data_IF_648365733855
#
_entry.id   IF_648365733855
#
_cell.length_a   1.000
_cell.length_b   1.000
_cell.length_c   1.000
_cell.angle_alpha   90.00
_cell.angle_beta   90.00
_cell.angle_gamma   90.00
#
_symmetry.space_group_name_H-M   'P 1'
#
loop_
_entity.id
_entity.type
_entity.pdbx_description
1 polymer ?
#
# COMPACT_ATOMS: atom_id res chain seq x y z
N UNK A 1 -17.74 4.47 10.81
CA UNK A 1 -16.63 4.45 10.75
C UNK A 1 -16.51 3.31 9.45
N UNK A 2 -16.05 3.76 8.25
CA UNK A 2 -16.12 2.92 6.89
C UNK A 2 -14.58 2.59 7.16
N UNK A 3 -13.95 1.60 7.36
CA UNK A 3 -12.98 0.74 7.55
C UNK A 3 -12.10 0.45 5.89
N UNK A 4 -10.98 1.80 6.46
CA UNK A 4 -9.75 2.23 4.92
C UNK A 4 -9.07 0.29 4.95
N UNK A 5 -9.59 -0.57 4.10
CA UNK A 5 -9.40 -1.43 4.24
C UNK A 5 -8.34 -1.53 2.90
N UNK A 6 -6.81 -2.16 2.89
CA UNK A 6 -6.21 -2.67 1.57
C UNK A 6 -6.97 -3.28 0.37
N UNK A 7 -6.44 -3.26 -0.77
CA UNK A 7 -7.27 -4.13 -1.75
C UNK A 7 -7.53 -5.15 -1.43
N UNK A 8 -8.48 -5.95 -1.11
CA UNK A 8 -9.04 -6.93 -0.78
C UNK A 8 -9.65 -8.25 -1.63
N UNK A 9 -8.44 -8.37 -3.05
CA UNK A 9 -9.09 -9.04 -3.99
C UNK A 9 -8.96 -10.35 -4.15
N UNK A 10 -9.63 -11.44 -4.84
CA UNK A 10 -9.32 -12.92 -4.95
C UNK A 10 -8.31 -12.76 -6.07
N UNK A 11 -7.40 -14.14 -5.76
CA UNK A 11 -6.31 -13.97 -6.90
C UNK A 11 -6.99 -14.01 -8.49
N UNK A 12 -6.18 -13.29 -8.91
CA UNK A 12 -6.83 -13.16 -10.93
C UNK A 12 -7.53 -12.35 -10.61
N UNK A 13 -8.28 -11.84 -9.38
CA UNK A 13 -8.94 -10.63 -10.01
C UNK A 13 -8.16 -9.19 -10.73
N UNK A 14 -8.96 -8.54 -11.34
CA UNK A 14 -8.48 -7.23 -12.11
C UNK A 14 -8.17 -6.17 -10.69
N UNK A 15 -7.13 -5.32 -11.22
CA UNK A 15 -7.54 -4.20 -10.34
C UNK A 15 -7.13 -2.83 -11.56
N UNK A 16 -8.91 -2.26 -11.56
CA UNK A 16 -9.40 -1.73 -12.47
C UNK A 16 -8.69 -0.40 -11.88
N UNK A 17 -8.93 1.04 -12.42
CA UNK A 17 -8.79 2.23 -12.39
C UNK A 17 -9.89 2.80 -11.22
N UNK A 18 -11.00 2.10 -11.72
CA UNK A 18 -11.77 2.11 -10.28
C UNK A 18 -11.42 1.76 -8.74
N UNK A 19 -10.90 0.79 -8.64
CA UNK A 19 -10.60 0.17 -7.67
C UNK A 19 -9.14 0.61 -7.41
N UNK A 20 -8.45 1.57 -8.03
CA UNK A 20 -7.28 2.59 -7.75
C UNK A 20 -7.64 3.48 -6.76
N UNK A 21 -8.87 4.57 -7.71
CA UNK A 21 -8.90 5.57 -8.21
C UNK A 21 -7.62 6.57 -9.10
N UNK A 22 -7.29 5.78 -9.77
CA UNK A 22 -5.99 6.64 -10.61
C UNK A 22 -6.27 7.45 -11.34
N UNK A 23 -7.24 8.13 -11.56
CA UNK A 23 -7.20 9.70 -12.17
C UNK A 23 -6.69 11.09 -11.00
N UNK A 24 -7.53 9.92 -10.05
CA UNK A 24 -7.03 11.29 -8.20
C UNK A 24 -5.51 10.81 -8.26
N UNK A 25 -4.91 9.49 -8.43
CA UNK A 25 -3.39 9.34 -8.46
C UNK A 25 -2.80 9.97 -9.49
N UNK A 26 -2.97 9.85 -10.50
CA UNK A 26 -2.37 10.81 -11.90
C UNK A 26 -2.69 11.95 -11.68
N UNK A 27 -3.40 12.58 -10.89
CA UNK A 27 -3.48 13.85 -11.09
C UNK A 27 -2.33 14.50 -9.75
N UNK A 28 -1.95 13.36 -8.78
CA UNK A 28 -0.87 13.95 -7.93
C UNK A 28 0.00 13.41 -8.46
N UNK A 29 0.02 12.75 -9.04
CA UNK A 29 1.62 11.83 -9.82
C UNK A 29 2.11 12.76 -10.54
N UNK A 30 1.26 13.79 -11.48
CA UNK A 30 1.40 14.43 -12.52
C UNK A 30 1.79 16.04 -11.88
N UNK A 31 0.96 16.54 -11.04
CA UNK A 31 2.15 17.30 -10.35
C UNK A 31 2.91 17.82 -10.26
N UNK A 32 3.65 18.76 -10.81
CA UNK A 32 5.31 19.41 -10.82
C UNK A 32 5.76 19.39 -9.56
N UNK A 33 5.30 19.78 -8.70
CA UNK A 33 5.70 19.87 -7.29
C UNK A 33 5.67 18.32 -6.93
N UNK A 34 5.02 18.14 -6.57
CA UNK A 34 4.61 16.32 -6.29
C UNK A 34 5.72 15.44 -6.76
N UNK A 35 5.33 15.56 -7.94
CA UNK A 35 6.34 14.74 -9.25
C UNK A 35 7.91 14.31 -8.63
N UNK A 36 8.16 15.93 -8.78
CA UNK A 36 9.84 16.28 -8.57
C UNK A 36 10.51 15.88 -7.24
N UNK A 37 9.71 15.95 -5.93
CA UNK A 37 10.00 15.65 -4.92
C UNK A 37 9.73 14.24 -4.65
N UNK A 38 8.87 13.85 -5.19
CA UNK A 38 8.42 12.56 -4.91
C UNK A 38 9.31 11.42 -5.66
N UNK A 39 9.66 11.61 -7.15
CA UNK A 39 10.41 11.08 -8.03
C UNK A 39 12.13 11.54 -7.30
N UNK A 40 12.41 12.41 -6.60
CA UNK A 40 13.41 12.69 -6.02
C UNK A 40 14.08 11.36 -4.86
N UNK A 41 12.99 11.91 -4.14
CA UNK A 41 12.57 10.76 -2.98
C UNK A 41 12.83 9.11 -3.13
N UNK A 42 12.36 8.82 -4.67
CA UNK A 42 12.43 7.32 -5.14
C UNK A 42 13.95 7.14 -5.22
N UNK A 43 14.63 7.82 -5.93
CA UNK A 43 15.73 7.57 -6.15
C UNK A 43 17.18 8.16 -5.54
N UNK A 44 17.00 8.73 -4.56
CA UNK A 44 17.61 9.35 -3.50
C UNK A 44 18.34 7.46 -2.38
N UNK A 45 17.49 6.22 -2.47
CA UNK A 45 17.61 5.16 -2.08
C UNK A 45 18.72 4.82 -2.78
N UNK A 46 19.68 4.02 -2.32
CA UNK A 46 20.87 3.28 -2.73
C UNK A 46 20.41 1.70 -3.20
N UNK A 47 19.10 1.28 -2.74
CA UNK A 47 18.30 -0.14 -2.89
C UNK A 47 17.72 -0.15 -3.95
N UNK A 48 17.55 1.19 -4.87
CA UNK A 48 16.91 0.95 -6.45
C UNK A 48 18.32 0.79 -7.29
N UNK A 49 17.54 -0.29 -8.21
CA UNK A 49 18.73 -0.76 -8.86
C UNK A 49 19.29 0.15 -9.82
N UNK A 50 20.14 0.01 -10.65
CA UNK A 50 20.47 0.87 -11.71
C UNK A 50 19.92 0.61 -12.94
N UNK A 51 19.46 -0.50 -12.93
CA UNK A 51 18.18 -0.86 -14.19
C UNK A 51 17.52 0.08 -13.97
N UNK A 52 16.59 0.17 -13.28
CA UNK A 52 15.40 0.62 -12.85
C UNK A 52 15.64 2.59 -12.62
N UNK A 53 16.63 2.86 -12.05
CA UNK A 53 17.15 4.21 -12.68
C UNK A 53 17.56 4.36 -13.77
N UNK A 54 18.18 4.05 -14.45
CA UNK A 54 18.14 4.00 -16.10
C UNK A 54 16.62 4.34 -17.00
N UNK A 55 15.77 3.30 -16.53
CA UNK A 55 14.36 3.17 -17.45
C UNK A 55 13.95 4.22 -16.28
N UNK A 56 13.54 4.75 -15.43
CA UNK A 56 13.25 5.94 -14.61
C UNK A 56 13.88 7.63 -15.24
N UNK A 57 14.64 7.52 -15.69
CA UNK A 57 15.27 8.57 -16.86
C UNK A 57 14.68 8.63 -17.86
N UNK A 58 14.78 7.08 -19.22
CA UNK A 58 14.64 7.28 -19.97
C UNK A 58 12.99 6.93 -20.96
N UNK A 59 12.66 6.40 -19.55
CA UNK A 59 10.72 6.04 -20.11
C UNK A 59 10.34 7.08 -19.12
N UNK A 60 9.24 8.14 -19.53
CA UNK A 60 8.25 8.72 -19.05
C UNK A 60 7.12 7.81 -18.54
N UNK A 61 6.48 7.59 -18.99
CA UNK A 61 5.59 6.57 -18.52
C UNK A 61 6.08 5.56 -17.65
N UNK A 62 6.97 4.79 -17.50
CA UNK A 62 7.36 3.81 -16.62
C UNK A 62 7.58 4.60 -15.34
N UNK A 63 8.24 5.83 -15.73
CA UNK A 63 8.57 6.50 -14.38
C UNK A 63 6.97 6.88 -13.67
N UNK A 64 6.03 7.14 -14.36
CA UNK A 64 4.74 8.11 -13.77
C UNK A 64 3.75 6.71 -13.51
N UNK A 65 3.74 5.55 -13.81
CA UNK A 65 3.36 4.04 -13.38
C UNK A 65 4.48 3.81 -12.04
N UNK A 66 5.57 3.93 -12.19
CA UNK A 66 6.25 3.40 -10.67
C UNK A 66 6.13 4.22 -9.83
N UNK A 67 5.82 5.47 -10.00
CA UNK A 67 5.56 6.12 -9.24
C UNK A 67 4.12 5.97 -8.25
N UNK A 68 3.25 6.19 -8.97
CA UNK A 68 1.76 5.34 -9.01
C UNK A 68 1.68 4.28 -7.91
N UNK A 69 2.39 2.74 -8.09
CA UNK A 69 2.51 1.84 -7.57
C UNK A 69 3.54 2.00 -6.25
N UNK A 70 4.29 2.99 -6.00
CA UNK A 70 5.58 3.33 -4.62
C UNK A 70 4.36 4.06 -4.26
N UNK A 71 3.43 5.22 -4.36
CA UNK A 71 2.49 5.96 -3.95
C UNK A 71 1.57 4.66 -2.71
N UNK A 72 1.14 3.82 -3.60
CA UNK A 72 -0.13 2.53 -3.22
C UNK A 72 0.25 1.88 -1.93
N UNK A 73 1.93 1.76 -2.70
CA UNK A 73 2.39 0.84 -1.38
C UNK A 73 2.88 1.34 -0.07
N UNK A 74 3.04 2.83 -0.16
CA UNK A 74 3.89 3.52 0.57
C UNK A 74 2.79 4.30 1.64
N UNK A 75 0.84 4.12 1.36
CA UNK A 75 -0.43 4.50 2.09
C UNK A 75 -0.66 3.18 2.03
N UNK A 76 -0.24 2.16 2.55
CA UNK A 76 -0.57 0.92 2.30
C UNK A 76 -1.97 0.31 1.69
N UNK A 77 -2.40 0.40 0.77
CA UNK A 77 -3.25 0.40 -0.39
C UNK A 77 -3.15 -0.95 -0.75
N UNK A 78 -1.81 -1.21 -1.21
CA UNK A 78 -1.55 -2.22 -1.90
C UNK A 78 -0.62 -2.87 -0.63
N UNK A 79 -0.87 -4.35 -0.56
CA UNK A 79 -0.18 -5.31 0.24
C UNK A 79 1.37 -6.07 -0.05
N UNK A 80 1.76 -6.23 0.45
CA UNK A 80 3.02 -7.06 0.10
C UNK A 80 3.09 -8.16 -0.30
N UNK A 81 1.60 -9.21 -0.89
CA UNK A 81 0.97 -10.22 -1.01
C UNK A 81 0.75 -9.80 -2.79
N UNK A 82 1.49 -9.04 -3.04
CA UNK A 82 1.00 -8.33 -4.78
C UNK A 82 2.01 -8.74 -5.37
N UNK A 83 1.91 -9.94 -6.13
CA UNK A 83 2.90 -10.26 -6.97
C UNK A 83 2.79 -9.84 -8.36
N UNK A 84 3.46 -9.23 -9.42
CA UNK A 84 3.32 -8.65 -10.76
C UNK A 84 3.54 -9.74 -11.82
N UNK A 85 3.95 -11.11 -11.44
CA UNK A 85 4.18 -11.97 -12.28
C UNK A 85 2.87 -13.30 -12.52
N UNK A 86 3.09 -13.76 -13.84
CA UNK A 86 2.07 -14.81 -13.85
C UNK A 86 2.05 -16.19 -12.91
N UNK A 87 3.34 -16.51 -12.64
CA UNK A 87 4.54 -17.69 -12.87
C UNK A 87 4.81 -17.86 -10.85
N UNK A 88 4.59 -16.76 -10.79
CA UNK A 88 4.47 -16.84 -9.29
C UNK A 88 3.80 -17.54 -8.06
N UNK A 89 3.74 -18.41 -7.58
CA UNK A 89 2.86 -19.16 -6.56
C UNK A 89 3.69 -19.60 -5.25
N UNK A 90 3.21 -19.01 -4.42
CA UNK A 90 3.54 -18.97 -2.98
C UNK A 90 2.17 -18.95 -2.01
N UNK A 91 2.20 -19.84 -0.79
CA UNK A 91 1.21 -19.73 -0.48
C UNK A 91 0.69 -18.42 0.10
N UNK A 92 1.31 -17.05 -0.17
CA UNK A 92 1.02 -15.86 0.42
C UNK A 92 0.93 -14.87 -0.32
N UNK A 93 1.07 -15.40 -1.78
CA UNK A 93 1.39 -14.10 -2.77
C UNK A 93 0.06 -14.46 -3.98
N UNK A 94 -0.77 -13.52 -4.14
CA UNK A 94 -1.58 -13.58 -5.06
C UNK A 94 -1.07 -12.26 -6.47
N UNK A 95 -1.54 -13.10 -7.68
CA UNK A 95 -1.56 -11.96 -8.74
C UNK A 95 -2.60 -11.28 -9.30
N UNK A 96 -2.35 -10.14 -9.41
CA UNK A 96 -3.81 -9.29 -9.64
C UNK A 96 -2.91 -8.47 -10.87
N UNK A 97 -3.48 -8.44 -12.62
CA UNK A 97 -3.63 -8.04 -13.55
C UNK A 97 -3.97 -6.37 -12.89
N UNK A 98 -2.69 -5.67 -13.57
CA UNK A 98 -3.41 -3.60 -13.55
C UNK A 98 -3.43 -3.46 -15.09
N UNK A 99 -4.45 -3.41 -15.30
CA UNK A 99 -4.65 -2.94 -17.02
C UNK A 99 -3.78 -1.82 -17.01
N UNK A 100 -4.66 -0.62 -16.64
CA UNK A 100 -3.99 0.69 -17.28
C UNK A 100 -2.53 0.77 -16.57
N UNK A 101 -1.59 -0.36 -15.80
CA UNK A 101 -0.35 0.03 -15.68
C UNK A 101 0.26 -1.13 -16.33
N UNK A 102 0.19 -1.78 -17.53
CA UNK A 102 0.07 -2.80 -18.34
C UNK A 102 1.35 -2.52 -19.18
N UNK A 103 1.43 -1.51 -20.00
CA UNK A 103 3.17 -1.52 -20.28
C UNK A 103 4.12 -1.37 -19.70
N UNK A 104 4.11 -1.10 -18.10
CA UNK A 104 5.31 -0.86 -17.24
C UNK A 104 5.33 -1.96 -15.88
N UNK A 105 4.08 -3.08 -16.24
CA UNK A 105 4.25 -3.71 -14.88
C UNK A 105 4.73 -4.78 -14.71
N UNK A 106 5.90 -5.25 -15.97
CA UNK A 106 6.37 -6.33 -16.32
C UNK A 106 7.48 -5.86 -15.33
N UNK A 107 8.12 -4.49 -15.12
CA UNK A 107 9.62 -3.81 -15.03
C UNK A 107 8.97 -3.28 -13.30
N UNK A 108 8.12 -3.57 -12.80
CA UNK A 108 8.07 -3.58 -11.13
C UNK A 108 8.44 -4.14 -9.97
N UNK A 109 8.94 -5.36 -10.62
CA UNK A 109 9.30 -5.99 -10.06
C UNK A 109 8.27 -7.24 -8.66
N UNK A 110 8.59 -7.10 -7.70
CA UNK A 110 7.17 -7.42 -6.64
C UNK A 110 6.80 -6.47 -5.52
N UNK A 111 5.83 -6.16 -4.89
CA UNK A 111 5.30 -5.59 -4.19
C UNK A 111 6.43 -5.38 -2.84
N UNK A 112 7.01 -6.57 -2.30
CA UNK A 112 7.37 -6.31 -0.97
C UNK A 112 9.43 -5.95 -1.44
N UNK A 113 9.40 -6.25 -2.51
CA UNK A 113 10.81 -5.56 -3.05
C UNK A 113 10.67 -4.04 -3.14
N UNK A 114 9.32 -3.49 -3.14
CA UNK A 114 9.08 -1.47 -3.43
C UNK A 114 8.76 -1.35 -2.07
N UNK A 115 8.27 -1.86 -1.19
CA UNK A 115 8.20 -1.68 0.01
C UNK A 115 9.65 -1.46 1.03
N UNK A 116 10.54 -2.49 0.75
CA UNK A 116 11.82 -2.46 1.00
C UNK A 116 12.43 -1.29 0.70
N UNK A 117 12.07 -1.34 -0.77
CA UNK A 117 12.97 0.04 -1.21
C UNK A 117 12.65 1.64 -0.51
N UNK A 118 11.27 1.69 -0.48
CA UNK A 118 10.67 2.71 0.10
C UNK A 118 10.85 2.93 1.98
N UNK A 119 10.87 1.72 2.37
CA UNK A 119 11.55 1.54 3.83
C UNK A 119 12.60 2.00 3.83
N UNK A 120 13.79 1.77 2.94
CA UNK A 120 15.16 2.59 3.30
C UNK A 120 15.18 3.55 3.20
N UNK A 121 14.18 4.83 3.00
CA UNK A 121 14.37 6.30 2.59
C UNK A 121 13.53 7.06 4.36
N UNK A 122 13.34 5.97 5.22
CA UNK A 122 12.60 6.23 6.31
C UNK A 122 14.00 6.91 7.05
N UNK A 123 12.94 8.28 7.79
CA UNK A 123 14.38 9.02 8.36
C UNK A 123 14.05 8.90 10.20
N UNK A 124 14.64 7.86 10.71
CA UNK A 124 14.15 7.59 12.06
C UNK A 124 14.42 8.98 12.72
N UNK A 125 14.85 9.69 12.37
CA UNK A 125 15.32 11.26 12.93
C UNK A 125 14.05 12.22 13.03
N UNK A 126 12.95 11.66 11.97
CA UNK A 126 11.90 12.41 11.86
C UNK A 126 10.69 11.62 11.61
N UNK A 127 9.97 11.48 12.69
CA UNK A 127 8.85 9.93 12.74
C UNK A 127 7.39 10.66 13.29
N UNK A 128 7.26 11.66 13.80
CA UNK A 128 6.37 11.89 13.57
C UNK A 128 5.43 13.79 13.02
N UNK A 129 4.31 14.33 13.03
CA UNK A 129 3.88 15.39 12.17
C UNK A 129 4.41 16.48 12.96
N UNK A 130 4.75 16.78 14.04
CA UNK A 130 5.74 17.43 14.88
C UNK A 130 6.81 17.49 14.65
N UNK A 131 7.55 16.54 14.75
CA UNK A 131 9.07 16.79 14.46
C UNK A 131 8.89 17.60 12.40
N UNK A 132 8.12 16.90 11.39
CA UNK A 132 7.96 17.69 10.45
C UNK A 132 8.00 19.07 10.57
N UNK A 133 7.10 19.79 11.31
CA UNK A 133 6.64 21.06 11.59
C UNK A 133 8.33 21.90 12.52
N UNK A 134 8.78 21.17 13.42
CA UNK A 134 9.78 21.53 13.85
C UNK A 134 10.75 21.63 13.17
N UNK A 135 11.00 20.66 12.40
CA UNK A 135 12.36 20.78 11.37
C UNK A 135 12.34 22.07 10.27
N UNK A 136 10.67 21.91 9.99
CA UNK A 136 10.78 23.56 8.95
C UNK A 136 10.53 24.49 9.71
N UNK A 137 9.96 24.91 10.66
CA UNK A 137 10.30 26.35 11.56
C UNK A 137 11.66 26.28 11.93
N UNK A 138 12.60 25.42 11.97
CA UNK A 138 14.04 25.32 12.44
C UNK A 138 14.50 25.79 10.71
N UNK A 139 14.26 26.50 9.64
CA UNK A 139 14.96 26.38 8.22
C UNK A 139 14.79 24.84 7.38
N UNK A 140 14.72 23.67 7.94
CA UNK A 140 15.10 22.36 7.24
C UNK A 140 14.08 22.35 6.32
N UNK A 141 14.99 22.13 4.54
CA UNK A 141 14.04 21.90 3.80
C UNK A 141 14.64 21.25 2.95
N UNK A 142 14.03 19.99 2.18
CA UNK A 142 12.89 19.63 2.96
C UNK A 142 13.12 19.29 4.28
N UNK A 143 12.57 18.86 4.98
CA UNK A 143 12.07 18.53 6.23
C UNK A 143 12.26 17.05 6.59
N UNK A 144 12.29 15.97 5.94
CA UNK A 144 12.42 14.76 5.67
C UNK A 144 12.21 14.07 4.26
N UNK A 145 12.43 13.03 3.68
CA UNK A 145 11.75 12.88 2.32
C UNK A 145 10.45 12.91 1.84
N UNK A 146 10.01 12.96 0.74
CA UNK A 146 8.66 13.08 0.58
C UNK A 146 7.90 11.70 0.99
N UNK A 147 8.91 10.75 0.69
CA UNK A 147 7.95 8.94 0.85
C UNK A 147 8.45 8.87 3.08
N UNK A 148 8.96 9.53 3.26
CA UNK A 148 8.82 9.56 4.91
C UNK A 148 7.95 9.99 5.63
N UNK A 149 7.36 11.15 4.75
CA UNK A 149 6.53 12.37 4.79
C UNK A 149 5.23 11.99 4.62
N UNK A 150 5.04 11.37 3.36
CA UNK A 150 3.68 10.43 3.06
C UNK A 150 3.28 9.47 4.16
N UNK A 151 4.27 8.67 4.59
CA UNK A 151 4.06 7.89 5.38
C UNK A 151 3.92 8.16 6.86
N UNK A 152 4.31 9.28 7.61
CA UNK A 152 3.97 9.96 8.72
C UNK A 152 2.17 10.71 8.45
N UNK A 153 2.23 11.14 7.63
CA UNK A 153 1.03 11.79 7.49
C UNK A 153 -0.31 11.11 7.44
N UNK A 154 -0.19 10.00 6.78
CA UNK A 154 -1.08 8.62 6.93
C UNK A 154 -0.96 7.91 8.38
N UNK A 155 -0.04 7.77 8.86
CA UNK A 155 -0.37 7.37 10.37
C UNK A 155 -0.58 8.48 11.30
N UNK A 156 -0.70 9.79 10.82
CA UNK A 156 -1.50 10.39 11.79
C UNK A 156 -2.70 11.66 11.22
N UNK A 157 -3.55 10.79 10.45
CA UNK A 157 -4.51 10.81 9.99
C UNK A 157 -5.28 11.14 10.28
N UNK A 158 -6.15 10.79 12.05
CA UNK A 158 -6.88 11.44 12.59
C UNK A 158 -6.39 12.97 13.09
N UNK A 159 -5.16 13.07 13.00
CA UNK A 159 -4.96 14.79 12.89
C UNK A 159 -4.96 15.57 12.45
N UNK A 160 -4.94 15.09 11.02
CA UNK A 160 -5.58 15.76 9.42
C UNK A 160 -6.75 16.09 9.68
N UNK A 161 -7.72 14.72 9.56
CA UNK A 161 -8.82 14.82 9.65
C UNK A 161 -9.47 15.92 10.60
N UNK A 162 -9.13 16.05 11.87
CA UNK A 162 -9.43 16.82 12.99
C UNK A 162 -9.34 18.63 12.49
N UNK A 163 -8.08 18.64 11.91
CA UNK A 163 -7.15 19.62 11.55
C UNK A 163 -7.78 20.36 10.50
N UNK A 164 -7.60 19.94 9.03
CA UNK A 164 -7.44 20.38 7.94
C UNK A 164 -9.00 19.80 7.34
N UNK A 165 -9.40 18.54 7.78
CA UNK A 165 -10.60 17.93 6.74
C UNK A 165 -11.60 18.37 6.93
N UNK A 166 -13.38 18.18 6.10
CA UNK A 166 -14.28 18.43 6.44
C UNK A 166 -14.94 17.87 6.96
N UNK A 167 -15.93 18.44 7.40
CA UNK A 167 -16.53 17.06 8.50
C UNK A 167 -17.31 16.24 7.77
N UNK A 168 -17.44 14.62 8.17
CA UNK A 168 -17.66 13.57 6.85
C UNK A 168 -16.49 13.15 6.19
N UNK A 169 -15.33 14.34 5.92
CA UNK A 169 -14.42 13.67 5.22
C UNK A 169 -13.25 13.14 6.05
N UNK A 170 -12.29 12.27 5.63
CA UNK A 170 -11.05 11.69 5.95
C UNK A 170 -9.95 12.19 4.82
N UNK A 171 -8.82 11.96 5.06
CA UNK A 171 -7.72 11.93 4.46
C UNK A 171 -7.63 11.13 3.33
N UNK A 172 -8.05 9.66 3.82
CA UNK A 172 -8.21 8.29 3.14
C UNK A 172 -9.46 8.55 2.26
N UNK A 173 -10.12 9.07 2.37
CA UNK A 173 -11.12 9.56 1.12
C UNK A 173 -10.37 10.10 -0.20
N UNK A 174 -9.66 10.65 0.08
CA UNK A 174 -8.63 11.83 -1.12
C UNK A 174 -8.26 10.78 -2.13
N UNK A 175 -7.44 9.33 -1.38
CA UNK A 175 -7.22 8.55 -2.41
C UNK A 175 -7.10 7.28 -2.67
N UNK A 176 -8.81 7.07 -1.25
CA UNK A 176 -9.53 5.80 -1.74
C UNK A 176 -10.47 6.27 -3.02
N UNK A 177 -11.39 5.40 -3.69
CA UNK A 177 -12.53 5.42 -4.42
C UNK A 177 -13.26 5.92 -3.63
N UNK A 178 -13.81 6.98 -4.24
CA UNK A 178 -15.02 7.33 -3.35
C UNK A 178 -16.03 8.51 -4.01
N UNK A 179 -16.95 9.06 -3.75
CA UNK A 179 -17.64 9.94 -4.44
C UNK A 179 -17.23 11.11 -4.19
N UNK A 180 -15.92 11.51 -3.82
CA UNK A 180 -14.98 12.99 -4.53
C UNK A 180 -14.37 12.71 -5.68
N UNK A 181 -14.89 14.12 -7.11
CA UNK A 181 -14.09 14.12 -7.52
C UNK A 181 -12.65 14.55 -7.80
N UNK A 182 -12.30 13.64 -8.77
CA UNK A 182 -10.66 13.50 -8.80
C UNK A 182 -10.08 14.63 -8.63
N UNK A 183 -10.07 16.06 -9.48
CA UNK A 183 -9.63 17.09 -9.54
C UNK A 183 -9.67 17.54 -7.99
N UNK A 184 -10.67 17.70 -7.45
CA UNK A 184 -10.59 18.05 -6.09
C UNK A 184 -10.11 17.07 -4.91
N UNK A 185 -10.36 15.83 -4.88
CA UNK A 185 -9.38 14.94 -4.43
C UNK A 185 -8.00 15.14 -4.25
N UNK A 186 -7.50 15.05 -5.54
CA UNK A 186 -6.13 16.16 -6.33
C UNK A 186 -5.45 17.17 -5.35
N UNK A 187 -6.17 17.90 -5.41
CA UNK A 187 -6.14 19.47 -4.95
C UNK A 187 -5.86 19.38 -3.35
N UNK A 188 -6.87 18.86 -2.92
CA UNK A 188 -7.23 18.64 -1.41
C UNK A 188 -5.76 18.02 -1.12
N UNK A 189 -5.52 16.70 -1.39
CA UNK A 189 -4.00 16.03 -1.25
C UNK A 189 -3.10 16.87 -1.09
N UNK A 190 -2.42 17.60 -2.44
CA UNK A 190 -1.29 18.39 -2.77
C UNK A 190 -1.16 19.73 -1.80
N UNK A 191 -2.73 20.65 -1.17
CA UNK A 191 -2.79 21.02 -0.60
C UNK A 191 -1.93 20.85 0.89
N UNK A 192 -2.64 19.36 1.19
CA UNK A 192 -2.00 18.88 2.69
C UNK A 192 -0.93 18.82 2.62
N UNK A 193 -0.07 18.03 1.77
CA UNK A 193 0.69 18.34 1.44
C UNK A 193 2.38 18.81 1.44
N UNK A 194 1.54 20.41 0.98
CA UNK A 194 2.05 21.30 1.29
C UNK A 194 2.18 22.06 2.36
N UNK A 195 0.99 22.22 2.69
CA UNK A 195 0.89 22.93 4.03
C UNK A 195 2.01 22.15 5.19
N UNK A 196 2.41 20.79 5.46
CA UNK A 196 2.65 20.39 6.05
C UNK A 196 4.17 20.26 6.00
N UNK A 197 4.73 20.15 4.62
CA UNK A 197 5.84 19.64 4.40
C UNK A 197 6.78 21.30 3.67
N UNK A 198 6.33 22.12 2.65
CA UNK A 198 6.45 23.08 1.83
C UNK A 198 6.25 24.32 2.97
N UNK A 199 5.16 24.49 3.64
CA UNK A 199 5.27 25.72 4.43
C UNK A 199 5.97 26.59 5.21
N UNK A 200 7.15 27.63 4.71
CA UNK A 200 7.98 27.83 5.99
C UNK A 200 7.32 28.90 6.97
N UNK A 201 7.46 28.87 7.93
CA UNK A 201 7.06 29.80 9.32
C UNK A 201 7.34 30.92 8.87
N UNK A 202 8.21 31.73 8.22
CA UNK A 202 9.18 33.04 8.34
C UNK A 202 7.94 33.76 6.93
N UNK A 203 7.45 33.12 6.17
CA UNK A 203 7.38 33.43 4.52
C UNK A 203 5.98 33.52 4.71
N UNK A 204 5.42 34.73 4.76
CA UNK A 204 3.74 35.53 4.64
C UNK A 204 3.62 35.70 3.49
N UNK A 205 4.25 35.47 2.26
CA UNK A 205 4.04 35.60 1.50
C UNK A 205 3.68 33.92 0.21
N UNK A 206 4.46 32.76 1.35
CA UNK A 206 3.82 31.68 0.83
C UNK A 206 2.87 31.22 1.03
N UNK A 207 1.55 31.64 -0.45
CA UNK A 207 0.08 31.93 -0.37
C UNK A 207 0.96 29.48 -0.93
N UNK A 208 -0.28 28.69 -0.48
CA UNK A 208 -0.28 27.40 -0.72
C UNK A 208 -1.00 27.47 -2.45
N UNK A 209 -0.49 26.90 -3.38
CA UNK A 209 -0.92 26.76 -5.04
C UNK A 209 -1.94 26.05 -5.07
N UNK A 210 -2.64 25.34 -4.25
CA UNK A 210 -3.47 24.41 -4.46
C UNK A 210 -4.51 25.01 -3.38
N UNK A 211 -4.94 26.24 -2.88
CA UNK A 211 -5.90 27.31 -1.99
C UNK A 211 -7.03 27.71 -3.25
N UNK A 212 -8.16 27.41 -2.46
CA UNK A 212 -8.91 27.71 -3.20
C UNK A 212 -10.00 29.15 -2.66
N UNK A 213 -11.06 29.58 -2.98
CA UNK A 213 -11.53 30.71 -1.74
C UNK A 213 -11.64 30.26 -0.43
N UNK A 214 -11.91 29.04 -0.27
CA UNK A 214 -13.08 28.02 1.24
C UNK A 214 -11.39 28.16 1.52
N UNK A 215 -10.23 27.65 1.22
CA UNK A 215 -9.33 27.10 1.78
C UNK A 215 -8.58 28.51 2.25
N UNK A 216 -8.96 29.36 1.49
CA UNK A 216 -8.38 31.30 2.08
C UNK A 216 -9.20 31.79 2.82
N UNK A 217 -10.08 31.67 2.79
CA UNK A 217 -11.62 32.12 4.12
C UNK A 217 -11.55 31.02 5.51
N UNK A 218 -11.17 30.08 5.51
CA UNK A 218 -10.82 28.89 6.63
C UNK A 218 -9.41 28.72 6.73
N UNK A 219 -8.71 29.42 7.10
CA UNK A 219 -6.99 29.00 7.33
C UNK A 219 -7.52 27.86 8.32
N UNK A 220 -6.11 27.16 7.62
CA UNK A 220 -6.28 26.05 8.40
C UNK A 220 -7.18 24.70 7.65
N UNK A 221 -8.22 24.89 7.17
CA UNK A 221 -8.51 23.77 6.50
C UNK A 221 -8.33 23.77 4.89
N UNK A 222 -8.67 22.53 4.51
CA UNK A 222 -7.89 22.16 2.75
C UNK A 222 -9.42 23.13 1.83
N UNK A 223 -8.70 22.74 0.68
CA UNK A 223 -10.06 23.22 -0.58
C UNK A 223 -11.58 22.68 -0.29
N UNK A 224 -12.61 23.09 -0.83
CA UNK A 224 -14.03 22.68 -0.87
C UNK A 224 -14.22 21.07 -1.14
N UNK A 225 -14.54 20.23 -0.71
CA UNK A 225 -14.64 19.24 -0.94
C UNK A 225 -16.21 18.58 -0.94
N UNK A 226 -16.74 18.39 -2.07
CA UNK A 226 -18.34 17.69 -2.02
C UNK A 226 -18.26 16.18 -2.65
N UNK A 227 -19.39 15.71 -2.26
CA UNK A 227 -19.30 14.18 -3.08
C UNK A 227 -20.51 14.78 -4.04
N UNK A 228 -20.27 14.09 -5.19
CA UNK A 228 -21.07 13.66 -6.65
C UNK A 228 -21.86 12.42 -6.66
N UNK A 229 -22.96 12.20 -6.87
CA UNK A 229 -23.69 11.06 -7.28
C UNK A 229 -23.15 10.32 -8.54
N UNK A 230 -23.22 9.08 -8.53
CA UNK A 230 -22.05 7.95 -9.27
C UNK A 230 -21.83 7.69 -10.74
N UNK A 231 -23.45 8.96 -11.18
CA UNK A 231 -23.71 9.17 -12.36
C UNK A 231 -22.36 10.32 -13.08
N UNK A 232 -22.16 11.10 -12.25
CA UNK A 232 -21.26 12.67 -12.39
C UNK A 232 -20.03 11.95 -12.81
N UNK A 233 -19.36 10.42 -11.80
CA UNK A 233 -18.38 9.94 -11.61
C UNK A 233 -17.70 9.33 -12.87
N UNK A 234 -19.04 8.75 -13.56
CA UNK A 234 -18.83 7.47 -14.97
C UNK A 234 -18.09 7.92 -15.63
N UNK A 235 -17.13 9.43 -16.04
CA UNK A 235 -16.95 9.61 -16.86
C UNK A 235 -14.53 9.66 -16.41
N UNK A 236 -14.47 9.84 -14.96
CA UNK A 236 -13.67 9.34 -14.36
C UNK A 236 -13.62 7.86 -14.18
N UNK A 237 -12.09 7.46 -14.01
CA UNK A 237 -11.52 5.83 -13.77
C UNK A 237 -11.95 4.76 -14.85
N UNK A 238 -12.30 5.47 -15.95
CA UNK A 238 -13.00 4.60 -16.97
C UNK A 238 -11.45 3.76 -17.69
N UNK A 239 -10.90 2.92 -17.21
CA UNK A 239 -10.35 1.66 -18.55
C UNK A 239 -10.80 1.53 -19.69
N UNK A 240 -9.97 1.82 -20.67
CA UNK A 240 -9.97 1.51 -21.81
C UNK A 240 -10.63 0.17 -22.30
N UNK A 241 -11.05 -0.32 -23.46
CA UNK A 241 -11.55 -1.34 -23.80
C UNK A 241 -10.01 -2.21 -23.83
N UNK A 242 -8.83 -1.49 -24.77
CA UNK A 242 -7.67 -2.44 -24.84
C UNK A 242 -7.02 -2.91 -23.48
N UNK A 243 -7.50 -2.35 -22.53
CA UNK A 243 -7.22 -2.46 -21.07
C UNK A 243 -7.91 -3.78 -20.27
N UNK A 244 -9.37 -3.74 -20.54
CA UNK A 244 -10.29 -4.30 -19.61
C UNK A 244 -10.27 -5.72 -20.64
N UNK A 245 -10.18 -6.12 -21.68
CA UNK A 245 -9.38 -6.83 -22.83
C UNK A 245 -8.26 -7.84 -22.18
N UNK A 246 -7.08 -6.72 -22.44
CA UNK A 246 -5.76 -7.14 -21.70
C UNK A 246 -5.64 -8.01 -20.54
N UNK A 247 -6.00 -7.27 -19.68
CA UNK A 247 -6.84 -7.41 -18.15
C UNK A 247 -7.48 -9.12 -17.71
N UNK A 248 -8.69 -9.06 -18.90
CA UNK A 248 -9.22 -10.55 -18.45
C UNK A 248 -8.39 -11.62 -19.37
N UNK A 249 -7.73 -11.59 -20.46
CA UNK A 249 -6.99 -12.65 -21.09
C UNK A 249 -5.68 -12.83 -19.66
N UNK A 250 -5.33 -11.94 -19.12
CA UNK A 250 -4.51 -12.31 -18.12
C UNK A 250 -4.92 -12.70 -17.08
N UNK A 251 -6.14 -12.59 -16.73
CA UNK A 251 -6.99 -13.51 -15.81
C UNK A 251 -7.26 -14.64 -16.11
N UNK A 252 -7.58 -15.01 -17.02
CA UNK A 252 -7.45 -16.69 -17.86
C UNK A 252 -6.42 -17.51 -17.88
N UNK A 253 -5.50 -16.79 -18.26
CA UNK A 253 -3.99 -17.01 -18.01
C UNK A 253 -3.80 -17.41 -16.50
N UNK A 254 -4.28 -17.19 -15.74
CA UNK A 254 -3.73 -16.90 -13.74
C UNK A 254 -4.68 -18.19 -13.74
N UNK A 255 -5.80 -17.96 -14.19
CA UNK A 255 -6.80 -19.51 -14.02
C UNK A 255 -5.69 -20.38 -14.29
N UNK A 256 -5.72 -20.70 -15.64
CA UNK A 256 -5.13 -21.90 -16.55
C UNK A 256 -3.89 -22.18 -15.57
N UNK A 257 -2.78 -21.55 -15.38
CA UNK A 257 -2.17 -21.88 -14.44
C UNK A 257 -1.97 -22.43 -13.24
N UNK A 258 -3.05 -22.06 -12.14
CA UNK A 258 -3.18 -22.44 -11.30
C UNK A 258 -4.03 -23.46 -11.49
N UNK A 259 -5.41 -24.01 -12.34
CA UNK A 259 -5.29 -25.15 -12.75
C UNK A 259 -4.44 -27.00 -12.85
N UNK A 260 -3.37 -26.04 -13.68
CA UNK A 260 -2.14 -27.10 -14.14
C UNK A 260 -1.79 -27.48 -13.07
N UNK A 261 -1.65 -26.48 -11.85
CA UNK A 261 -0.22 -27.14 -10.79
C UNK A 261 -1.15 -28.27 -9.95
N UNK A 262 -0.24 -29.21 -9.49
CA UNK A 262 -0.68 -30.55 -9.19
C UNK A 262 -1.52 -29.98 -7.88
N UNK A 263 -2.21 -30.51 -7.00
CA UNK A 263 -3.35 -30.59 -5.81
C UNK A 263 -1.88 -30.72 -4.68
N UNK A 264 -1.90 -29.49 -3.69
CA UNK A 264 -1.10 -29.30 -3.08
C UNK A 264 -1.13 -30.69 -1.99
N UNK A 265 0.40 -31.70 -2.02
CA UNK A 265 -0.18 -32.78 -0.84
C UNK A 265 -0.22 -32.08 0.71
N UNK A 266 -1.28 -32.77 1.57
CA UNK A 266 -1.22 -32.15 2.99
C UNK A 266 -0.07 -32.64 3.33
N UNK A 267 0.25 -31.57 4.16
CA UNK A 267 1.48 -31.66 5.29
C UNK A 267 1.64 -33.30 5.70
N UNK A 268 2.96 -33.56 5.77
CA UNK A 268 3.41 -35.13 6.18
C UNK A 268 3.46 -34.99 7.48
N UNK A 269 2.44 -36.01 7.82
CA UNK A 269 2.61 -36.21 9.56
C UNK A 269 4.28 -36.55 9.98
N UNK A 270 4.76 -35.77 11.12
CA UNK A 270 5.82 -36.06 11.88
C UNK A 270 6.27 -36.76 12.53
N UNK A 271 6.73 -37.97 12.08
CA UNK A 271 7.57 -39.30 12.98
C UNK A 271 8.59 -38.58 13.07
N UNK A 272 8.92 -37.84 14.71
CA UNK A 272 10.28 -38.42 15.47
C UNK A 272 11.63 -38.56 14.86
N UNK A 273 12.52 -38.45 14.50
CA UNK A 273 13.88 -38.78 14.49
C UNK A 273 14.72 -37.39 14.84
N UNK A 274 15.38 -37.25 15.58
CA UNK A 274 16.26 -37.62 16.24
C UNK A 274 17.91 -36.88 15.80
N UNK A 275 17.86 -35.82 16.68
CA UNK A 275 19.31 -35.40 16.54
C UNK A 275 20.84 -36.02 16.45
N UNK A 276 21.44 -35.75 15.28
CA UNK A 276 23.01 -35.88 15.52
C UNK A 276 23.93 -34.71 15.41
N UNK A 277 24.38 -33.96 15.82
CA UNK A 277 25.62 -32.75 15.51
C UNK A 277 26.73 -33.18 14.84
N UNK A 278 27.10 -32.37 13.77
CA UNK A 278 28.66 -31.88 13.74
C UNK A 278 29.15 -31.09 12.75
N UNK A 279 30.08 -30.23 12.72
CA UNK A 279 30.75 -28.79 12.47
C UNK A 279 31.72 -29.68 11.84
N UNK A 280 32.01 -28.23 10.46
CA UNK A 280 33.02 -27.58 10.87
C UNK A 280 33.20 -26.10 9.33
N UNK A 281 34.00 -25.33 9.73
CA UNK A 281 33.90 -24.08 9.00
C UNK A 281 34.94 -24.18 7.65
N UNK A 282 34.73 -23.18 6.84
CA UNK A 282 35.88 -22.75 5.71
C UNK A 282 35.15 -21.36 4.55
N UNK A 283 36.37 -20.66 5.22
CA UNK A 283 36.24 -19.35 3.83
C UNK A 283 36.68 -19.18 2.28
N UNK A 284 36.36 -18.59 1.61
CA UNK A 284 36.77 -17.75 0.58
C UNK A 284 36.00 -17.39 -0.13
N UNK A 285 36.58 -15.86 -0.03
CA UNK A 285 35.87 -14.81 -1.92
C UNK A 285 36.45 -15.44 -3.07
N UNK A 286 35.94 -15.66 -3.59
CA UNK A 286 36.41 -15.14 -5.20
C UNK A 286 35.21 -14.39 -6.46
N UNK A 287 35.43 -13.37 -6.53
CA UNK A 287 34.95 -12.57 -7.93
C UNK A 287 34.72 -13.64 -9.27
N UNK A 288 33.44 -13.95 -9.80
CA UNK A 288 33.72 -13.83 -11.35
C UNK A 288 32.19 -14.15 -11.76
N UNK A 289 32.29 -13.23 -12.71
CA UNK A 289 31.05 -13.45 -13.67
C UNK A 289 30.80 -14.56 -14.54
N UNK A 290 29.14 -15.00 -14.13
CA UNK A 290 28.66 -15.43 -15.43
C UNK A 290 27.16 -15.62 -14.80
N UNK A 291 25.50 -15.70 -16.11
CA UNK A 291 24.94 -17.12 -16.14
C UNK A 291 23.87 -17.40 -15.00
N UNK A 292 22.87 -17.24 -15.24
CA UNK A 292 21.63 -17.85 -14.58
C UNK A 292 21.83 -18.83 -14.75
N UNK A 293 22.18 -19.75 -13.49
CA UNK A 293 22.16 -21.11 -13.07
C UNK A 293 21.52 -21.20 -11.99
N UNK A 294 20.47 -22.15 -11.56
CA UNK A 294 19.25 -22.26 -10.90
C UNK A 294 20.26 -22.62 -9.78
N UNK A 295 20.26 -22.35 -8.45
CA UNK A 295 20.84 -23.47 -6.93
C UNK A 295 19.64 -23.89 -6.63
N UNK A 296 19.94 -25.23 -6.44
CA UNK A 296 19.18 -26.34 -5.38
C UNK A 296 19.98 -25.91 -4.33
N UNK A 297 18.82 -25.45 -3.21
CA UNK A 297 19.21 -25.45 -1.41
C UNK A 297 18.19 -26.20 -1.07
N UNK A 298 18.97 -27.22 0.14
CA UNK A 298 18.44 -27.74 1.14
C UNK A 298 17.73 -27.02 1.97
N UNK A 299 16.63 -27.54 2.68
CA UNK A 299 15.45 -26.87 3.23
C UNK A 299 15.56 -26.66 4.62
N UNK A 300 16.71 -26.11 5.12
CA UNK A 300 17.20 -25.79 6.55
C UNK A 300 17.67 -24.29 6.94
N UNK A 301 17.05 -23.63 6.66
CA UNK A 301 17.22 -21.91 6.53
C UNK A 301 16.24 -21.37 7.61
N UNK A 302 16.91 -20.35 8.36
CA UNK A 302 16.11 -20.04 9.36
C UNK A 302 14.61 -19.19 9.14
N UNK A 303 14.21 -19.04 8.04
CA UNK A 303 12.97 -18.50 7.62
C UNK A 303 11.95 -19.69 8.14
N UNK A 304 11.66 -20.82 8.28
CA UNK A 304 11.62 -21.44 8.79
C UNK A 304 11.19 -22.05 10.58
N UNK A 305 11.44 -20.99 11.26
CA UNK A 305 11.11 -20.83 12.47
C UNK A 305 9.85 -19.82 12.78
N UNK A 306 10.68 -18.43 12.59
CA UNK A 306 9.36 -17.80 11.95
C UNK A 306 7.86 -17.97 11.50
N UNK A 307 8.15 -18.59 10.32
CA UNK A 307 6.85 -18.89 9.89
C UNK A 307 5.85 -20.12 10.56
N UNK A 308 6.52 -21.12 11.53
CA UNK A 308 5.91 -21.87 12.59
C UNK A 308 5.23 -21.21 13.90
N UNK A 309 5.57 -20.26 14.32
CA UNK A 309 5.17 -19.39 15.38
C UNK A 309 3.63 -18.84 15.27
N UNK A 310 3.61 -18.15 13.55
CA UNK A 310 2.34 -18.06 12.99
C UNK A 310 1.46 -18.45 12.72
N UNK A 311 1.97 -20.32 12.71
CA UNK A 311 0.51 -20.59 12.52
C UNK A 311 0.55 -22.16 13.31
N UNK A 312 0.95 -21.87 14.69
CA UNK A 312 0.62 -22.73 16.15
C UNK A 312 -0.16 -21.70 16.76
N UNK A 313 -0.93 -20.78 17.08
CA UNK A 313 -1.86 -20.38 17.43
C UNK A 313 -2.96 -20.29 17.05
N UNK A 314 -3.96 -21.25 17.21
CA UNK A 314 -5.31 -21.07 17.14
C UNK A 314 -5.83 -19.46 16.80
N UNK A 315 -6.41 -19.65 15.78
CA UNK A 315 -7.83 -18.41 15.58
C UNK A 315 -7.99 -18.17 17.39
N UNK A 316 -7.95 -17.37 17.47
CA UNK A 316 -8.32 -16.60 18.84
C UNK A 316 -10.21 -16.59 18.51
N UNK A 317 -10.85 -17.32 18.96
CA UNK A 317 -12.15 -17.54 18.84
C UNK A 317 -12.80 -16.14 19.36
N UNK A 318 -13.15 -15.00 18.38
CA UNK A 318 -14.00 -14.13 18.90
C UNK A 318 -15.58 -14.25 19.76
N UNK A 319 -15.10 -15.32 20.73
CA UNK A 319 -16.26 -15.68 22.05
C UNK A 319 -15.68 -15.38 23.28
N UNK A 320 -15.18 -13.92 23.53
CA UNK A 320 -14.98 -13.53 24.99
C UNK A 320 -14.87 -12.09 24.91
N UNK A 321 -15.33 -10.92 24.66
CA UNK A 321 -14.97 -9.73 24.94
C UNK A 321 -15.59 -9.95 26.57
N UNK A 322 -14.51 -9.82 27.52
CA UNK A 322 -14.62 -10.16 28.91
C UNK A 322 -14.34 -8.31 29.20
N UNK A 323 -15.62 -8.06 28.61
CA UNK A 323 -15.99 -6.58 30.00
C UNK A 323 -16.94 -6.71 30.60
N UNK A 324 -16.97 -7.66 31.83
CA UNK A 324 -18.21 -7.23 32.59
C UNK A 324 -19.59 -7.13 32.41
N UNK A 325 -20.02 -8.92 31.88
CA UNK A 325 -21.30 -8.83 31.61
C UNK A 325 -21.72 -9.63 32.75
N UNK A 326 -22.89 -9.73 33.98
CA UNK A 326 -22.68 -10.56 34.51
C UNK A 326 -23.53 -11.55 34.59
N UNK A 327 -23.48 -12.78 35.17
CA UNK A 327 -23.56 -13.84 35.10
C UNK A 327 -25.19 -14.63 34.82
N UNK A 328 -25.97 -13.29 35.03
CA UNK A 328 -27.56 -13.76 35.03
C UNK A 328 -27.79 -13.36 33.44
N UNK A 329 -27.23 -12.39 32.55
CA UNK A 329 -27.04 -11.69 31.54
C UNK A 329 -27.22 -13.39 30.39
N UNK A 330 -26.10 -13.99 31.04
CA UNK A 330 -25.87 -14.87 29.93
C UNK A 330 -26.56 -16.21 30.16
N UNK A 331 -27.69 -16.25 31.28
CA UNK A 331 -28.22 -17.46 31.66
C UNK A 331 -29.89 -16.74 30.61
N UNK A 332 -30.15 -15.99 30.70
CA UNK A 332 -31.16 -15.17 29.96
C UNK A 332 -30.85 -15.38 28.41
N UNK A 333 -29.65 -15.20 27.83
CA UNK A 333 -29.33 -15.65 26.24
C UNK A 333 -29.25 -17.01 26.21
N UNK A 334 -29.25 -17.92 27.15
CA UNK A 334 -28.75 -19.23 26.66
C UNK A 334 -30.70 -19.65 26.52
N UNK A 335 -31.58 -19.57 27.53
CA UNK A 335 -32.90 -19.99 27.63
C UNK A 335 -33.33 -19.42 26.76
N UNK A 336 -32.89 -17.81 25.76
CA UNK A 336 -33.41 -17.46 24.15
C UNK A 336 -32.76 -18.43 23.41
N UNK A 337 -31.80 -19.04 23.49
CA UNK A 337 -31.15 -19.58 22.69
C UNK A 337 -31.89 -20.83 22.48
N UNK A 338 -32.13 -21.46 23.40
CA UNK A 338 -33.11 -22.87 23.96
C UNK A 338 -34.61 -22.65 23.60
N UNK A 339 -34.86 -21.49 23.66
CA UNK A 339 -36.37 -21.24 22.74
C UNK A 339 -36.81 -21.07 21.20
N UNK A 340 -35.52 -20.64 20.94
CA UNK A 340 -35.24 -20.15 19.50
C UNK A 340 -35.22 -21.42 18.27
N UNK A 341 -34.45 -22.91 19.06
CA UNK A 341 -33.96 -23.73 18.64
C UNK A 341 -35.13 -25.20 18.84
N UNK A 342 -36.51 -24.58 19.05
CA UNK A 342 -37.37 -25.41 19.14
C UNK A 342 -37.49 -27.03 19.98
N UNK A 343 -36.85 -27.14 20.57
CA UNK A 343 -36.79 -28.40 21.79
C UNK A 343 -37.65 -27.49 22.36
N UNK A 344 -39.09 -28.34 23.18
CA UNK A 344 -39.63 -28.73 24.28
C UNK A 344 -39.45 -29.41 25.50
#
# INVERSE_FOLDING_TARGET
>A
MSSFNPIKLKDGELITRKILNFDTLNGIITDSYFHNEYKNAVLSTQKLSKAVKDRFVADELFRQHYLIISLLINTSRINTTLAFYLETKTALRCYHPIPCLRQSQQFFGDSPRLKNILNSTIDYSCTSLLDVQLRVANGVHPPTSLINFIFILFNSASVIDRDNMHSGFSLHHLIWPTNIPSKQATRAFLWIVYHYYSKRSDDVAHVNPYDDDYSRSNYGKCPLLYTVPDDQLASENVDSHDDIEWGLQRQQKRIDFVNRLPPSAPPPNKKKRGHSRQSSAGESDQDDDDQILIPSTDPTDLLSIATRDALTKPLDDYSNSTSDEPLQAISRKLDIIKWIGGES
#
